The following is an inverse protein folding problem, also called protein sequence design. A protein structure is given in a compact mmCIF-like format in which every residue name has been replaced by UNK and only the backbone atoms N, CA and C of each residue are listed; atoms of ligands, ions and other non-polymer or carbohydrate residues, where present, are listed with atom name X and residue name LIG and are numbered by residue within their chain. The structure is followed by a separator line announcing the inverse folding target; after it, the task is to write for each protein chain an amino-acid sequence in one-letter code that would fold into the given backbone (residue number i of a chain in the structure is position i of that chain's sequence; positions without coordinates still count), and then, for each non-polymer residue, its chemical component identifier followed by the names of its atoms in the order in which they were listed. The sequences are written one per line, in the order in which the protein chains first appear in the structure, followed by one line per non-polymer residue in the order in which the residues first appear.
data_IF_753756203687
#
_entry.id   IF_753756203687
#
_cell.length_a   1.000
_cell.length_b   1.000
_cell.length_c   1.000
_cell.angle_alpha   90.00
_cell.angle_beta   90.00
_cell.angle_gamma   90.00
#
_symmetry.space_group_name_H-M   'P 1'
#
loop_
_entity.id
_entity.type
_entity.pdbx_description
1 polymer ?
#
# COMPACT_ATOMS: atom_id res chain seq x y z
N UNK A 1 -5.97 -13.99 -4.06
CA UNK A 1 -5.15 -13.69 -5.00
C UNK A 1 -3.74 -14.62 -5.17
N UNK A 2 -3.59 -14.95 -6.18
CA UNK A 2 -2.32 -16.38 -6.44
C UNK A 2 -1.26 -15.50 -5.98
N UNK A 3 -0.22 -15.73 -4.99
CA UNK A 3 0.67 -15.62 -4.22
C UNK A 3 2.05 -15.65 -5.44
N UNK A 4 2.44 -15.06 -6.04
CA UNK A 4 4.14 -15.01 -6.33
C UNK A 4 5.48 -15.41 -5.83
N UNK A 5 6.05 -16.09 -6.31
CA UNK A 5 7.33 -16.13 -5.06
C UNK A 5 8.19 -15.05 -5.79
N UNK A 6 9.17 -14.22 -5.28
CA UNK A 6 9.88 -13.46 -5.44
C UNK A 6 11.24 -13.60 -4.30
N UNK A 7 12.57 -13.43 -4.84
CA UNK A 7 13.73 -13.52 -4.34
C UNK A 7 13.92 -11.66 -4.23
N UNK A 8 14.62 -11.01 -2.69
CA UNK A 8 14.84 -10.12 -2.32
C UNK A 8 15.63 -9.84 -1.50
N UNK A 9 16.75 -8.62 -1.81
CA UNK A 9 18.10 -8.57 -0.71
C UNK A 9 17.59 -7.36 0.38
N UNK A 10 18.19 -7.69 1.49
CA UNK A 10 17.54 -6.98 2.52
C UNK A 10 19.55 -6.81 3.45
N UNK A 11 18.75 -5.90 4.31
CA UNK A 11 19.96 -5.56 5.01
C UNK A 11 20.39 -6.68 6.30
N UNK A 12 21.13 -6.96 7.18
CA UNK A 12 21.23 -8.23 8.20
C UNK A 12 20.69 -7.50 9.34
N UNK A 13 20.62 -6.50 9.46
CA UNK A 13 20.09 -5.42 10.86
C UNK A 13 18.10 -5.52 10.11
N UNK A 14 17.83 -5.22 9.23
CA UNK A 14 16.32 -5.26 8.85
C UNK A 14 15.70 -6.53 9.27
N UNK A 15 16.73 -7.76 8.52
CA UNK A 15 16.20 -9.05 8.65
C UNK A 15 16.18 -9.45 10.39
N UNK A 16 16.96 -8.85 11.22
CA UNK A 16 16.88 -8.81 12.58
C UNK A 16 15.98 -8.57 12.86
N UNK A 17 15.10 -7.16 12.79
CA UNK A 17 14.02 -6.95 13.10
C UNK A 17 12.79 -6.96 12.49
N UNK A 18 13.07 -7.79 11.12
CA UNK A 18 11.66 -8.42 10.68
C UNK A 18 11.12 -9.76 11.67
N UNK A 19 12.47 -10.57 12.01
CA UNK A 19 12.36 -11.66 12.80
C UNK A 19 11.81 -11.86 14.38
N UNK A 20 12.30 -10.54 14.52
CA UNK A 20 11.54 -10.24 16.22
C UNK A 20 10.25 -9.79 16.08
N UNK A 21 10.12 -8.92 15.30
CA UNK A 21 8.71 -8.45 15.15
C UNK A 21 7.67 -9.71 14.60
N UNK A 22 8.12 -10.65 14.31
CA UNK A 22 7.51 -12.18 13.59
C UNK A 22 6.99 -12.62 14.55
N UNK A 23 8.17 -12.99 15.91
CA UNK A 23 8.15 -13.60 17.14
C UNK A 23 7.10 -12.77 17.81
N UNK A 24 7.23 -11.58 18.19
CA UNK A 24 6.25 -10.90 18.88
C UNK A 24 5.07 -10.75 18.66
N UNK A 25 4.69 -10.79 17.34
CA UNK A 25 3.14 -10.92 16.87
C UNK A 25 2.79 -12.73 16.19
N UNK A 26 3.77 -13.33 16.87
CA UNK A 26 3.30 -14.67 16.97
C UNK A 26 2.71 -15.53 14.81
N UNK A 27 3.40 -14.34 13.92
CA UNK A 27 3.47 -14.78 12.72
C UNK A 27 4.77 -15.41 11.70
N UNK A 28 4.55 -15.80 10.52
CA UNK A 28 5.84 -15.98 9.79
C UNK A 28 6.28 -14.38 9.34
N UNK A 29 7.45 -14.90 9.67
CA UNK A 29 8.36 -13.46 8.55
C UNK A 29 7.99 -12.89 7.06
N UNK A 30 7.40 -13.95 6.44
CA UNK A 30 6.99 -13.91 4.81
C UNK A 30 6.04 -13.19 4.76
N UNK A 31 5.08 -13.35 6.32
CA UNK A 31 3.96 -12.47 6.28
C UNK A 31 3.61 -10.96 6.66
N UNK A 32 5.32 -10.54 7.39
CA UNK A 32 5.16 -9.13 7.70
C UNK A 32 5.81 -9.01 5.89
N UNK A 33 6.90 -9.57 5.16
CA UNK A 33 7.28 -9.27 4.74
C UNK A 33 6.25 -8.87 3.14
N UNK A 34 5.37 -9.61 3.21
CA UNK A 34 4.18 -9.25 1.94
C UNK A 34 3.08 -8.23 2.82
N UNK A 35 2.71 -7.97 3.78
CA UNK A 35 1.97 -7.02 4.43
C UNK A 35 3.17 -5.60 4.14
N UNK A 36 4.49 -5.64 4.01
CA UNK A 36 5.28 -4.43 3.87
C UNK A 36 5.36 -3.84 2.27
N UNK A 37 5.03 -5.04 1.75
CA UNK A 37 4.93 -4.98 -0.21
C UNK A 37 3.74 -4.65 -0.24
N UNK A 38 2.71 -5.10 0.06
CA UNK A 38 1.10 -4.94 -0.13
C UNK A 38 0.78 -3.11 0.75
N UNK A 39 1.51 -2.74 1.42
CA UNK A 39 1.28 -1.12 2.43
C UNK A 39 2.15 -0.20 1.23
N UNK A 40 3.04 -0.48 0.79
CA UNK A 40 3.87 0.07 -0.33
C UNK A 40 3.47 0.18 -1.53
N UNK A 41 2.84 -0.92 -2.37
CA UNK A 41 1.76 -0.97 -3.30
C UNK A 41 0.56 0.31 -2.95
N UNK A 42 0.21 -0.25 -1.84
CA UNK A 42 -1.64 1.22 -1.77
C UNK A 42 -0.46 2.49 -1.73
N UNK A 43 0.44 2.82 -1.11
CA UNK A 43 0.38 4.12 -1.06
C UNK A 43 1.13 4.69 -2.59
N UNK A 44 1.91 3.94 -2.89
CA UNK A 44 2.76 4.38 -3.97
C UNK A 44 1.50 4.22 -5.42
N UNK A 45 0.61 3.75 -5.32
CA UNK A 45 -0.84 3.62 -6.25
C UNK A 45 -1.36 4.71 -6.61
N UNK A 46 -0.72 5.61 -7.78
CA UNK A 46 -0.84 7.23 -7.71
C UNK A 46 -2.54 6.97 -8.30
N UNK A 47 -3.29 7.95 -7.74
CA UNK A 47 -4.32 7.98 -8.22
C UNK A 47 -4.26 8.20 -10.01
N UNK A 48 -4.28 7.08 -10.70
CA UNK A 48 -4.13 7.03 -12.46
C UNK A 48 -5.20 7.52 -12.93
N UNK A 49 -6.22 7.70 -12.02
CA UNK A 49 -7.25 8.45 -12.98
C UNK A 49 -7.10 9.82 -13.10
N UNK A 50 -7.06 10.91 -13.70
CA UNK A 50 -6.98 12.19 -13.93
C UNK A 50 -8.11 12.50 -13.46
N UNK A 51 -7.92 13.54 -11.99
CA UNK A 51 -9.27 14.46 -12.24
C UNK A 51 -10.01 14.64 -13.19
N UNK A 52 -10.92 14.17 -13.57
CA UNK A 52 -12.06 14.83 -15.02
C UNK A 52 -12.74 16.09 -14.08
N UNK A 53 -11.78 16.94 -14.32
CA UNK A 53 -13.08 18.01 -14.04
C UNK A 53 -13.92 17.91 -15.35
N UNK A 54 -15.20 17.48 -14.89
CA UNK A 54 -15.96 17.58 -15.47
C UNK A 54 -16.65 18.87 -15.26
N UNK A 55 -16.37 19.98 -16.68
CA UNK A 55 -16.87 21.04 -17.10
C UNK A 55 -18.64 21.01 -16.30
N UNK A 56 -19.12 20.44 -16.06
CA UNK A 56 -20.55 20.29 -16.14
C UNK A 56 -20.76 20.21 -14.41
N UNK A 57 -19.45 20.10 -13.08
CA UNK A 57 -19.77 20.52 -11.95
C UNK A 57 -20.32 21.61 -11.03
N UNK A 58 -21.01 22.83 -12.48
CA UNK A 58 -21.27 23.92 -12.12
C UNK A 58 -22.46 23.91 -11.62
N UNK A 59 -23.84 22.78 -11.70
CA UNK A 59 -24.62 23.65 -11.63
C UNK A 59 -24.87 22.68 -10.31
N UNK A 60 -24.35 22.61 -9.34
CA UNK A 60 -24.95 22.15 -8.15
C UNK A 60 -24.33 23.01 -6.96
N UNK A 61 -24.46 24.22 -7.12
CA UNK A 61 -24.21 25.66 -6.45
C UNK A 61 -25.25 26.37 -6.98
N UNK A 62 -26.73 26.01 -5.79
CA UNK A 62 -28.12 26.20 -6.37
C UNK A 62 -27.92 28.21 -6.23
N UNK A 63 -28.92 28.48 -7.15
CA UNK A 63 -29.85 29.26 -7.34
C UNK A 63 -29.88 30.22 -6.15
N UNK A 64 -29.05 30.62 -5.53
CA UNK A 64 -29.76 31.54 -3.98
C UNK A 64 -29.47 33.24 -4.27
N UNK A 65 -31.02 33.52 -5.01
CA UNK A 65 -31.27 34.90 -4.91
C UNK A 65 -32.52 35.14 -4.52
#
# INVERSE_FOLDING_TARGET
MALKRIKVYADDSDLVLIKEAAIRLGVSEAEIIREGIHRIALARRARDEPFVTDEETFDLVGHAT
#
